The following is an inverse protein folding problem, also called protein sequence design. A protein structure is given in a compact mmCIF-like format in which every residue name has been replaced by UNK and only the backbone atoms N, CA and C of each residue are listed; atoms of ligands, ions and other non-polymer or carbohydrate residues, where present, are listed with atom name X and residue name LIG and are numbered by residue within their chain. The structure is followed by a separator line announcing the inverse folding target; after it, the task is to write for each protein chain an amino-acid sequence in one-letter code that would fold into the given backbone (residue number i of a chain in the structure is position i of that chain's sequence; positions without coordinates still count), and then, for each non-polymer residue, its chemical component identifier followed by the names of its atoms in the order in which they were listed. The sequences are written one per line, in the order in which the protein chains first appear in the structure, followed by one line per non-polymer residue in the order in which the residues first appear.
data_IF_909714000746
#
_entry.id   IF_909714000746
#
_cell.length_a   1.000
_cell.length_b   1.000
_cell.length_c   1.000
_cell.angle_alpha   90.00
_cell.angle_beta   90.00
_cell.angle_gamma   90.00
#
_symmetry.space_group_name_H-M   'P 1'
#
loop_
_entity.id
_entity.type
_entity.pdbx_description
1 polymer ?
#
# COMPACT_ATOMS: atom_id res chain seq x y z
N UNK A 1 -29.90 31.78 -4.28
CA UNK A 1 -29.07 30.82 -3.53
C UNK A 1 -27.93 31.33 -4.25
N UNK A 2 -27.13 31.67 -3.62
CA UNK A 2 -25.52 32.20 -4.35
C UNK A 2 -24.57 30.92 -4.25
N UNK A 3 -24.06 30.68 -5.47
CA UNK A 3 -23.16 29.70 -5.89
C UNK A 3 -21.87 30.05 -5.25
N UNK A 4 -21.26 29.85 -4.14
CA UNK A 4 -19.84 30.31 -3.77
C UNK A 4 -19.15 29.76 -3.95
N UNK A 5 -18.47 30.49 -5.56
CA UNK A 5 -17.32 29.35 -6.02
C UNK A 5 -15.83 29.79 -5.06
N UNK A 6 -16.11 29.08 -3.73
CA UNK A 6 -14.87 28.59 -3.36
C UNK A 6 -13.68 28.54 -4.45
N UNK A 7 -12.78 29.73 -4.18
CA UNK A 7 -11.36 29.52 -5.00
C UNK A 7 -10.95 28.60 -4.54
N UNK A 8 -10.69 27.14 -5.42
CA UNK A 8 -9.85 25.96 -5.57
C UNK A 8 -8.53 26.74 -5.71
N UNK A 9 -7.34 26.60 -4.49
CA UNK A 9 -6.29 26.88 -4.73
C UNK A 9 -5.66 25.97 -5.92
N UNK A 10 -6.02 26.12 -7.38
CA UNK A 10 -5.22 25.95 -8.37
C UNK A 10 -3.62 26.06 -7.89
N UNK A 11 -2.85 24.78 -7.60
CA UNK A 11 -1.48 24.41 -7.41
C UNK A 11 -0.85 24.59 -9.21
N UNK A 12 0.02 25.46 -9.39
CA UNK A 12 0.19 24.80 -10.61
C UNK A 12 1.21 23.68 -11.14
N UNK A 13 0.55 23.07 -12.25
CA UNK A 13 1.20 21.66 -12.31
C UNK A 13 2.22 22.10 -13.38
N UNK A 14 3.67 21.51 -13.61
CA UNK A 14 4.53 21.82 -14.51
C UNK A 14 4.65 19.87 -14.97
N UNK A 15 5.05 20.01 -16.24
CA UNK A 15 5.02 18.74 -17.14
C UNK A 15 6.82 18.75 -17.50
N UNK A 16 6.93 17.45 -17.30
CA UNK A 16 8.89 17.05 -17.96
C UNK A 16 8.04 15.84 -18.64
N UNK A 17 8.42 15.80 -20.17
CA UNK A 17 8.39 14.68 -21.30
C UNK A 17 10.05 13.39 -21.27
N UNK A 18 9.55 13.09 -21.21
CA UNK A 18 10.50 12.07 -21.76
C UNK A 18 10.07 11.26 -23.09
N UNK A 19 11.12 10.23 -24.08
CA UNK A 19 10.47 9.73 -25.44
C UNK A 19 9.56 9.21 -25.25
N UNK A 20 8.62 8.47 -24.39
CA UNK A 20 7.79 7.51 -23.79
C UNK A 20 6.96 8.05 -22.99
N UNK A 21 7.12 8.94 -22.03
CA UNK A 21 5.89 9.68 -21.00
C UNK A 21 6.09 11.00 -20.80
N UNK A 22 4.92 11.17 -20.46
CA UNK A 22 4.46 12.56 -20.01
C UNK A 22 4.42 12.88 -18.45
N UNK A 23 5.01 13.46 -17.80
CA UNK A 23 5.20 13.26 -15.89
C UNK A 23 4.93 14.85 -15.31
N UNK A 24 3.48 15.10 -15.44
CA UNK A 24 2.50 16.10 -14.13
C UNK A 24 2.66 16.25 -13.52
N UNK A 25 3.25 17.13 -12.55
CA UNK A 25 3.49 17.25 -11.14
C UNK A 25 3.15 18.46 -10.61
N UNK A 26 2.43 18.64 -9.45
CA UNK A 26 2.51 19.81 -8.60
C UNK A 26 3.85 20.60 -8.21
N UNK A 27 3.36 21.55 -8.27
CA UNK A 27 5.09 22.47 -7.96
C UNK A 27 5.16 22.03 -6.41
N UNK A 28 6.51 21.88 -6.05
CA UNK A 28 7.28 21.40 -5.12
C UNK A 28 7.42 20.32 -4.61
N UNK A 29 6.90 19.27 -6.04
CA UNK A 29 7.47 18.20 -6.22
C UNK A 29 8.25 17.04 -7.54
N UNK A 30 9.08 18.77 -7.64
CA UNK A 30 10.29 18.37 -8.49
C UNK A 30 11.12 16.70 -8.22
N UNK A 31 11.56 16.63 -7.35
CA UNK A 31 12.62 15.39 -6.68
C UNK A 31 11.87 14.43 -7.45
N UNK A 32 10.70 13.91 -7.32
CA UNK A 32 10.33 12.76 -7.90
C UNK A 32 9.68 12.79 -8.81
N UNK A 33 9.46 13.92 -9.51
CA UNK A 33 9.43 13.88 -11.14
C UNK A 33 10.23 13.42 -11.74
N UNK A 34 11.86 14.08 -11.40
CA UNK A 34 12.89 13.99 -12.01
C UNK A 34 14.04 12.85 -12.28
N UNK A 35 13.37 12.03 -10.59
CA UNK A 35 13.51 10.81 -10.05
C UNK A 35 12.78 10.02 -11.37
N UNK A 36 11.63 9.99 -11.32
CA UNK A 36 10.95 9.43 -12.96
C UNK A 36 11.07 9.35 -13.83
N UNK A 37 11.66 10.85 -14.42
CA UNK A 37 12.03 11.05 -15.32
C UNK A 37 13.22 10.01 -15.83
N UNK A 38 14.32 10.02 -14.71
CA UNK A 38 15.50 9.63 -15.10
C UNK A 38 15.43 7.69 -14.88
N UNK A 39 14.62 7.12 -14.44
CA UNK A 39 14.61 5.90 -13.60
C UNK A 39 13.34 5.12 -14.88
N UNK A 40 12.67 5.95 -15.30
CA UNK A 40 10.92 5.54 -15.26
C UNK A 40 11.14 4.44 -16.79
N UNK A 41 11.83 5.24 -17.80
CA UNK A 41 11.71 4.75 -19.52
C UNK A 41 12.25 3.17 -19.12
N UNK A 42 13.52 2.85 -18.42
CA UNK A 42 14.22 1.36 -17.57
C UNK A 42 13.43 0.87 -17.18
N UNK A 43 12.46 1.52 -15.98
CA UNK A 43 11.94 0.52 -15.43
C UNK A 43 10.62 0.15 -16.25
N UNK A 44 10.11 1.02 -17.11
CA UNK A 44 9.02 0.14 -18.45
C UNK A 44 9.55 -0.36 -19.07
N UNK A 45 10.71 -0.75 -19.93
CA UNK A 45 11.90 -1.64 -20.30
C UNK A 45 11.73 -3.08 -19.49
N UNK A 46 11.73 -3.02 -18.56
CA UNK A 46 12.37 -4.27 -17.67
C UNK A 46 10.93 -4.58 -17.55
N UNK A 47 9.60 -4.08 -16.80
CA UNK A 47 8.35 -4.53 -17.22
C UNK A 47 8.03 -4.92 -18.12
N UNK A 48 8.02 -4.33 -19.31
CA UNK A 48 7.96 -5.13 -20.64
C UNK A 48 8.59 -6.27 -20.90
N UNK A 49 9.88 -6.28 -20.68
CA UNK A 49 10.22 -7.53 -20.79
C UNK A 49 10.49 -8.72 -20.06
N UNK A 50 10.04 -8.58 -18.31
CA UNK A 50 9.07 -9.47 -17.81
C UNK A 50 7.69 -9.75 -18.98
N UNK A 51 7.01 -9.09 -18.96
CA UNK A 51 5.73 -9.75 -19.41
C UNK A 51 5.79 -10.30 -21.18
N UNK A 52 6.38 -9.77 -21.79
CA UNK A 52 6.79 -9.52 -22.97
C UNK A 52 5.59 -8.80 -23.89
N UNK A 53 4.67 -7.86 -23.15
CA UNK A 53 3.93 -6.99 -23.68
C UNK A 53 5.04 -5.68 -23.85
N UNK A 54 4.83 -5.09 -24.73
CA UNK A 54 4.62 -3.34 -25.28
C UNK A 54 3.94 -2.44 -24.71
N UNK A 55 3.63 -1.39 -24.34
CA UNK A 55 2.80 -0.01 -25.07
C UNK A 55 3.23 0.66 -25.40
N UNK A 56 2.28 1.09 -26.58
CA UNK A 56 2.17 1.31 -28.01
C UNK A 56 2.10 2.85 -28.01
N UNK A 57 1.65 3.43 -26.97
CA UNK A 57 1.35 4.62 -26.57
C UNK A 57 2.04 5.56 -25.76
N UNK A 58 1.86 6.82 -25.67
CA UNK A 58 2.45 7.39 -24.59
C UNK A 58 1.74 7.07 -22.97
N UNK A 59 2.31 7.18 -22.07
CA UNK A 59 1.94 7.24 -20.64
C UNK A 59 1.86 8.20 -20.24
N UNK A 60 0.63 8.75 -19.61
CA UNK A 60 0.78 10.14 -18.83
C UNK A 60 0.84 9.96 -17.19
N UNK A 61 1.67 10.31 -16.46
CA UNK A 61 1.80 10.54 -15.12
C UNK A 61 1.92 11.57 -14.04
N UNK A 62 0.79 11.34 -13.23
CA UNK A 62 0.36 12.81 -12.91
C UNK A 62 1.34 12.30 -11.18
N UNK A 63 1.95 12.96 -10.76
CA UNK A 63 2.63 13.40 -9.26
C UNK A 63 1.57 14.19 -8.54
N UNK A 64 1.27 13.86 -7.35
CA UNK A 64 -0.09 15.03 -6.93
C UNK A 64 0.46 14.85 -5.18
N UNK A 65 -0.36 16.22 -4.57
CA UNK A 65 -0.06 15.89 -3.47
C UNK A 65 -1.96 15.36 -2.82
N UNK A 66 -1.57 14.52 -1.70
CA UNK A 66 -3.04 13.95 -1.34
C UNK A 66 -3.16 14.04 0.42
N UNK A 67 -2.63 15.78 0.79
CA UNK A 67 -2.19 15.66 1.99
C UNK A 67 -1.36 14.39 2.31
N UNK A 68 -1.36 13.38 3.39
CA UNK A 68 -0.40 12.78 4.34
C UNK A 68 -0.34 11.35 3.75
N UNK A 69 -0.99 10.97 2.33
CA UNK A 69 -1.34 9.54 2.19
C UNK A 69 -0.42 9.19 1.05
N UNK A 70 0.28 8.26 1.09
CA UNK A 70 1.12 7.42 0.16
C UNK A 70 0.29 6.57 -0.90
N UNK A 71 -0.25 6.48 -1.65
CA UNK A 71 -0.65 5.88 -2.90
C UNK A 71 -0.78 5.75 -3.94
N UNK A 72 -1.21 5.19 -5.01
CA UNK A 72 -1.08 4.85 -6.43
C UNK A 72 -2.62 4.64 -7.12
N UNK A 73 -2.68 4.83 -8.45
CA UNK A 73 -3.28 3.88 -8.99
C UNK A 73 -2.80 4.40 -10.64
N UNK A 74 -3.46 3.30 -11.17
CA UNK A 74 -3.56 3.00 -12.52
C UNK A 74 -4.71 3.06 -13.45
N UNK A 75 -4.95 3.87 -14.80
CA UNK A 75 -6.21 4.09 -15.24
C UNK A 75 -5.60 3.27 -16.88
N UNK A 76 -5.68 1.80 -17.19
CA UNK A 76 -5.31 1.58 -18.58
C UNK A 76 -6.22 1.35 -19.61
N UNK A 77 -7.58 2.49 -19.06
CA UNK A 77 -8.16 2.96 -20.48
C UNK A 77 -7.38 4.21 -21.15
N UNK A 78 -7.07 4.93 -20.50
CA UNK A 78 -6.35 6.09 -20.44
C UNK A 78 -4.75 6.10 -20.64
N UNK A 79 -4.41 5.39 -20.28
CA UNK A 79 -2.65 5.16 -20.29
C UNK A 79 -2.37 6.44 -18.74
N UNK A 80 -3.47 6.23 -18.03
CA UNK A 80 -2.72 7.56 -16.72
C UNK A 80 -2.22 6.64 -15.96
N UNK A 81 -1.48 6.91 -15.37
CA UNK A 81 -0.75 6.66 -13.29
C UNK A 81 -0.74 7.70 -12.98
N UNK A 82 -1.34 7.46 -11.80
CA UNK A 82 -1.60 8.90 -10.52
C UNK A 82 -0.69 8.29 -9.76
N UNK A 83 -0.10 9.30 -9.04
CA UNK A 83 1.52 8.54 -7.34
C UNK A 83 1.18 9.91 -6.79
N UNK A 84 0.45 9.59 -5.51
CA UNK A 84 0.73 10.27 -4.25
C UNK A 84 2.07 10.16 -3.77
N UNK A 85 2.86 10.78 -3.67
CA UNK A 85 4.84 11.17 -3.51
C UNK A 85 5.04 11.20 -2.28
N UNK A 86 4.09 10.62 -0.88
CA UNK A 86 4.37 10.19 0.68
C UNK A 86 4.94 8.83 0.43
N UNK A 87 5.44 8.59 2.07
CA UNK A 87 5.85 7.42 2.48
C UNK A 87 4.60 6.75 2.89
N UNK A 88 4.82 4.92 2.90
CA UNK A 88 3.71 4.12 3.19
C UNK A 88 3.81 4.85 4.64
N UNK A 89 2.61 4.62 5.12
CA UNK A 89 2.01 4.57 6.61
C UNK A 89 2.20 3.33 7.31
N UNK A 90 2.60 3.73 8.71
CA UNK A 90 3.22 2.47 9.79
C UNK A 90 2.29 1.54 9.94
N UNK A 91 0.87 1.92 9.87
CA UNK A 91 0.00 0.58 10.39
C UNK A 91 -0.01 0.29 9.06
N UNK A 92 0.03 0.50 7.89
CA UNK A 92 0.02 0.03 6.61
C UNK A 92 1.40 -0.99 6.73
N UNK A 93 0.96 -2.09 5.68
CA UNK A 93 2.57 -2.92 5.22
C UNK A 93 3.09 -2.06 4.22
N UNK A 94 4.57 -2.35 5.51
CA UNK A 94 5.87 -1.75 4.71
C UNK A 94 6.82 -2.55 4.14
N UNK A 95 6.36 -2.75 2.63
CA UNK A 95 7.59 -3.59 1.45
C UNK A 95 8.21 -2.57 1.49
N UNK A 96 9.57 -3.53 1.66
CA UNK A 96 11.07 -3.28 1.23
C UNK A 96 10.91 -2.66 -0.32
N UNK A 97 11.61 -1.07 0.14
CA UNK A 97 12.15 -0.44 -1.45
C UNK A 97 13.00 0.39 -1.16
N UNK A 98 13.92 0.59 -2.18
CA UNK A 98 14.77 1.49 -1.84
C UNK A 98 14.23 3.23 -2.71
N UNK A 99 13.00 3.78 -3.66
CA UNK A 99 12.31 4.76 -4.03
C UNK A 99 11.26 4.40 -4.00
N UNK A 100 10.54 5.03 -3.65
CA UNK A 100 8.79 4.93 -3.50
C UNK A 100 8.06 5.04 -5.07
N UNK A 101 8.72 6.03 -5.53
CA UNK A 101 7.81 6.63 -6.84
C UNK A 101 8.29 5.29 -7.75
N UNK A 102 9.77 5.02 -8.04
CA UNK A 102 10.53 3.91 -8.89
C UNK A 102 9.16 2.85 -8.39
N UNK A 103 9.04 2.04 -7.70
CA UNK A 103 8.85 1.16 -7.02
C UNK A 103 7.16 1.11 -7.17
N UNK A 104 6.52 2.21 -6.94
CA UNK A 104 4.85 1.71 -7.02
C UNK A 104 4.48 2.20 -8.78
N UNK A 105 5.77 2.75 -9.63
CA UNK A 105 5.28 3.20 -10.66
C UNK A 105 5.66 1.40 -11.24
N UNK A 106 6.44 0.97 -11.26
CA UNK A 106 6.73 -0.34 -11.47
C UNK A 106 5.50 -1.54 -11.71
N UNK A 107 4.40 -1.13 -10.20
CA UNK A 107 3.08 -1.69 -10.07
C UNK A 107 2.23 -1.23 -10.86
N UNK A 108 1.89 -0.09 -11.17
CA UNK A 108 1.13 0.69 -11.44
C UNK A 108 1.16 0.46 -13.25
N UNK A 109 2.41 1.03 -13.17
CA UNK A 109 2.82 0.47 -14.89
C UNK A 109 2.67 -1.35 -15.70
N UNK A 110 2.63 -2.13 -14.54
CA UNK A 110 2.12 -3.67 -14.64
C UNK A 110 0.82 -3.36 -14.62
N UNK A 111 -0.51 -2.91 -14.44
CA UNK A 111 -1.57 -2.47 -14.65
C UNK A 111 -2.22 -1.95 -15.97
N UNK A 112 -1.12 -1.15 -16.18
CA UNK A 112 -1.26 -0.55 -17.72
C UNK A 112 -0.66 -1.30 -18.45
N UNK A 113 -0.04 -2.29 -18.54
CA UNK A 113 0.35 -3.36 -19.71
C UNK A 113 -0.76 -4.75 -19.32
N UNK A 114 -1.05 -5.05 -18.56
CA UNK A 114 -2.16 -5.95 -18.38
C UNK A 114 -3.62 -5.28 -19.00
N UNK A 115 -3.85 -4.66 -18.50
CA UNK A 115 -5.27 -3.81 -19.38
C UNK A 115 -4.81 -3.65 -20.90
N UNK A 116 -4.18 -3.24 -21.24
CA UNK A 116 -3.94 -3.08 -22.77
C UNK A 116 -3.46 -4.34 -23.49
N UNK A 117 -3.28 -5.47 -22.79
CA UNK A 117 -2.91 -6.92 -23.15
C UNK A 117 -4.34 -7.65 -23.95
N UNK A 118 -5.39 -7.08 -24.47
CA UNK A 118 -6.56 -7.70 -25.13
C UNK A 118 -5.85 -8.28 -26.64
N UNK A 119 -7.04 -9.02 -26.88
CA UNK A 119 -6.84 -9.43 -29.24
C UNK A 119 -7.66 -8.57 -29.44
N UNK A 120 -6.66 -8.38 -30.78
CA UNK A 120 -7.08 -7.25 -31.74
C UNK A 120 -8.20 -7.13 -32.40
N UNK A 121 -9.33 -7.98 -32.42
CA UNK A 121 -10.66 -8.06 -32.62
C UNK A 121 -11.69 -7.24 -31.50
N UNK A 122 -11.24 -6.73 -30.58
CA UNK A 122 -12.21 -6.37 -29.70
C UNK A 122 -11.53 -4.56 -30.24
N UNK A 123 -10.84 -4.32 -30.97
CA UNK A 123 -10.84 -3.04 -31.57
C UNK A 123 -11.79 -3.13 -32.52
N UNK A 124 -12.76 -3.87 -33.15
CA UNK A 124 -14.06 -3.45 -33.60
C UNK A 124 -14.68 -2.70 -32.37
N UNK A 125 -14.90 -2.94 -31.36
CA UNK A 125 -15.39 -2.18 -30.37
C UNK A 125 -14.79 -0.60 -30.27
N UNK A 126 -14.46 0.13 -30.92
CA UNK A 126 -13.56 1.59 -30.75
C UNK A 126 -14.52 2.04 -31.68
N UNK A 127 -15.63 1.37 -32.33
CA UNK A 127 -16.08 2.27 -32.98
C UNK A 127 -17.25 2.76 -32.08
N UNK A 128 -17.13 2.43 -30.26
CA UNK A 128 -18.40 2.80 -29.07
C UNK A 128 -17.43 3.81 -28.55
N UNK A 129 -15.83 4.13 -28.66
CA UNK A 129 -15.18 5.12 -28.01
C UNK A 129 -13.67 4.04 -27.97
N UNK A 130 -12.66 4.98 -27.98
CA UNK A 130 -11.41 4.10 -27.68
C UNK A 130 -10.84 3.13 -25.93
N UNK A 131 -11.88 3.53 -25.61
CA UNK A 131 -12.03 2.95 -24.20
C UNK A 131 -12.95 1.51 -24.00
N UNK A 132 -13.30 1.67 -24.93
CA UNK A 132 -14.36 0.20 -24.71
C UNK A 132 -13.71 -1.00 -24.73
N UNK A 133 -12.71 -1.34 -25.88
CA UNK A 133 -12.44 -2.29 -25.95
C UNK A 133 -10.77 -3.06 -24.58
N UNK A 134 -10.18 -2.03 -23.96
CA UNK A 134 -9.79 -2.59 -23.22
C UNK A 134 -10.52 -2.56 -21.51
N UNK A 135 -11.65 -1.69 -21.56
CA UNK A 135 -12.92 -1.83 -20.94
C UNK A 135 -13.23 -3.32 -20.55
N UNK A 136 -13.80 -4.17 -21.98
CA UNK A 136 -14.27 -5.42 -22.11
C UNK A 136 -13.20 -6.22 -21.65
N UNK A 137 -11.83 -6.15 -21.55
CA UNK A 137 -11.04 -6.89 -21.33
C UNK A 137 -10.52 -6.75 -19.54
N UNK A 138 -10.44 -5.41 -18.92
CA UNK A 138 -10.13 -5.73 -17.65
C UNK A 138 -11.40 -5.94 -16.81
N UNK A 139 -12.85 -5.94 -17.33
CA UNK A 139 -13.46 -6.75 -16.54
C UNK A 139 -13.49 -8.24 -16.44
N UNK A 140 -12.98 -8.86 -17.56
CA UNK A 140 -13.06 -10.05 -17.36
C UNK A 140 -11.60 -10.83 -16.83
N UNK A 141 -10.39 -9.37 -16.33
CA UNK A 141 -9.26 -10.08 -15.89
C UNK A 141 -9.68 -10.33 -14.09
N UNK A 142 -9.36 -11.06 -13.38
CA UNK A 142 -9.88 -11.14 -11.68
C UNK A 142 -9.29 -10.31 -10.83
N UNK A 143 -9.38 -9.18 -9.89
CA UNK A 143 -8.69 -8.19 -9.27
C UNK A 143 -7.53 -9.05 -8.54
N UNK A 144 -7.74 -10.42 -8.28
CA UNK A 144 -6.35 -11.14 -7.67
C UNK A 144 -5.03 -11.55 -8.35
N UNK A 145 -5.59 -11.31 -10.07
CA UNK A 145 -4.12 -11.44 -11.11
C UNK A 145 -3.92 -10.23 -11.49
N UNK A 146 -4.51 -8.78 -11.52
CA UNK A 146 -4.25 -7.72 -11.42
C UNK A 146 -3.57 -7.70 -10.41
N UNK A 147 -3.40 -7.35 -8.89
CA UNK A 147 -2.92 -7.15 -7.86
C UNK A 147 -1.70 -7.99 -8.21
N UNK A 148 -1.98 -9.76 -8.04
CA UNK A 148 -1.07 -10.42 -8.12
C UNK A 148 0.14 -10.03 -8.91
N UNK A 149 -0.23 -10.17 -10.11
CA UNK A 149 1.03 -10.30 -11.20
C UNK A 149 1.75 -8.48 -10.63
N UNK A 150 1.37 -7.29 -10.31
CA UNK A 150 1.70 -6.08 -10.03
C UNK A 150 2.89 -6.92 -8.86
N UNK A 151 2.42 -7.65 -7.50
CA UNK A 151 3.47 -7.88 -6.91
C UNK A 151 4.35 -8.45 -7.13
N UNK A 152 4.63 -9.48 -8.33
CA UNK A 152 5.59 -10.51 -8.78
C UNK A 152 6.55 -9.56 -9.53
N UNK A 153 6.15 -8.45 -10.21
CA UNK A 153 6.90 -7.47 -11.44
C UNK A 153 7.77 -6.57 -10.16
N UNK A 154 6.64 -6.20 -9.40
CA UNK A 154 7.51 -4.60 -8.57
C UNK A 154 8.34 -5.68 -7.89
N UNK A 155 8.13 -6.63 -7.30
CA UNK A 155 9.39 -7.31 -6.36
C UNK A 155 10.24 -8.06 -6.92
N UNK A 156 10.41 -8.43 -8.45
CA UNK A 156 11.42 -8.84 -9.29
C UNK A 156 12.31 -7.84 -9.91
N UNK A 157 11.62 -6.29 -9.87
CA UNK A 157 12.27 -5.20 -10.34
C UNK A 157 13.14 -4.57 -8.86
N UNK A 158 12.45 -4.96 -7.54
CA UNK A 158 13.07 -4.11 -6.53
C UNK A 158 12.91 -5.42 -5.70
N UNK A 159 13.03 -5.19 -4.07
CA UNK A 159 12.43 -5.97 -3.09
C UNK A 159 11.27 -6.19 -2.85
N UNK A 160 10.07 -5.51 -2.80
CA UNK A 160 9.12 -5.46 -3.33
C UNK A 160 8.21 -5.78 -1.96
N UNK A 161 6.76 -6.35 -2.01
CA UNK A 161 6.03 -7.04 -0.65
C UNK A 161 6.01 -8.79 -1.10
N UNK A 162 7.02 -9.29 -1.40
CA UNK A 162 7.12 -10.68 -1.53
C UNK A 162 8.65 -10.92 -1.07
N UNK A 163 9.39 -10.21 -0.84
CA UNK A 163 10.71 -9.97 0.18
C UNK A 163 10.34 -9.66 1.75
N UNK A 164 9.13 -9.37 2.05
CA UNK A 164 9.02 -9.10 2.99
C UNK A 164 8.61 -10.00 4.58
N UNK A 165 9.08 -9.77 5.52
CA UNK A 165 8.98 -11.19 6.44
C UNK A 165 7.51 -11.26 6.87
N UNK A 166 6.60 -9.94 6.70
CA UNK A 166 5.37 -10.05 7.58
C UNK A 166 4.08 -10.67 6.26
N UNK A 167 4.67 -9.85 4.81
CA UNK A 167 4.19 -10.63 4.42
C UNK A 167 3.95 -12.24 3.86
N UNK A 168 5.09 -12.44 4.10
CA UNK A 168 5.10 -14.04 3.90
C UNK A 168 4.54 -14.69 5.17
N UNK A 169 4.52 -14.07 6.55
CA UNK A 169 3.81 -14.55 7.52
C UNK A 169 2.37 -14.75 7.09
N UNK A 170 1.86 -13.46 6.44
CA UNK A 170 0.70 -13.43 6.31
C UNK A 170 0.49 -14.94 5.33
N UNK A 171 0.82 -14.84 4.12
CA UNK A 171 0.75 -15.57 2.97
C UNK A 171 1.29 -16.96 3.52
N UNK A 172 1.77 -17.28 4.59
CA UNK A 172 1.54 -18.68 5.24
C UNK A 172 0.54 -18.92 5.97
N UNK A 173 0.14 -17.97 6.50
CA UNK A 173 -1.22 -18.11 7.71
C UNK A 173 -2.51 -18.21 6.57
N UNK A 174 -2.88 -17.39 5.76
CA UNK A 174 -3.87 -18.05 4.29
C UNK A 174 -3.79 -19.53 4.00
N UNK A 175 -2.63 -19.91 3.79
CA UNK A 175 -2.22 -21.18 3.52
C UNK A 175 -2.76 -22.16 4.59
N UNK A 176 -2.19 -22.09 5.79
CA UNK A 176 -2.85 -22.89 6.64
C UNK A 176 -4.23 -23.05 6.94
N UNK A 177 -4.74 -22.14 6.59
CA UNK A 177 -6.27 -21.69 6.90
C UNK A 177 -6.89 -22.06 5.48
N UNK A 178 -5.99 -22.60 5.05
CA UNK A 178 -6.88 -23.07 3.34
C UNK A 178 -7.89 -22.07 2.86
N UNK A 179 -7.43 -20.84 3.35
CA UNK A 179 -8.42 -19.72 2.32
C UNK A 179 -7.94 -19.53 0.96
N UNK A 180 -9.17 -19.91 0.02
CA UNK A 180 -9.11 -20.43 -1.28
C UNK A 180 -9.43 -19.00 -1.98
N UNK A 181 -8.62 -18.82 -3.50
CA UNK A 181 -8.06 -17.72 -4.07
C UNK A 181 -9.72 -16.96 -4.64
N UNK A 182 -10.83 -17.40 -4.44
CA UNK A 182 -12.14 -17.16 -4.83
C UNK A 182 -12.43 -15.73 -4.08
N UNK A 183 -11.30 -15.55 -2.69
CA UNK A 183 -11.71 -14.58 -1.60
C UNK A 183 -10.76 -13.15 -2.06
N UNK A 184 -10.34 -13.81 -2.73
CA UNK A 184 -9.50 -12.83 -3.84
C UNK A 184 -9.96 -11.54 -4.81
N UNK A 185 -11.57 -12.14 -4.63
CA UNK A 185 -12.31 -11.35 -5.77
C UNK A 185 -12.66 -9.87 -4.93
N UNK A 186 -13.42 -9.00 -5.66
CA UNK A 186 -13.71 -7.54 -5.29
C UNK A 186 -14.64 -7.14 -4.15
N UNK A 187 -15.44 -8.38 -3.85
CA UNK A 187 -16.32 -8.95 -2.91
C UNK A 187 -16.16 -10.12 -1.94
N UNK A 188 -15.94 -9.66 -0.55
CA UNK A 188 -15.57 -11.09 0.56
C UNK A 188 -16.09 -10.76 1.82
N UNK A 189 -16.04 -11.71 2.39
CA UNK A 189 -16.53 -11.18 4.08
C UNK A 189 -15.67 -11.81 4.63
N UNK A 190 -14.29 -12.45 4.16
CA UNK A 190 -12.86 -12.86 4.65
C UNK A 190 -11.95 -11.82 4.59
N UNK A 191 -11.82 -11.51 5.71
CA UNK A 191 -10.43 -10.34 5.93
C UNK A 191 -9.04 -10.75 5.91
N UNK A 192 -8.33 -10.40 5.17
CA UNK A 192 -7.04 -10.73 4.72
C UNK A 192 -5.92 -9.44 5.55
N UNK A 193 -5.11 -9.41 6.37
CA UNK A 193 -3.98 -8.53 6.43
C UNK A 193 -2.94 -8.07 5.24
N UNK A 194 -3.07 -7.00 4.29
CA UNK A 194 -2.41 -6.81 3.31
C UNK A 194 -3.48 -6.79 1.71
N UNK A 195 -4.51 -6.97 2.13
CA UNK A 195 -5.11 -7.14 1.34
C UNK A 195 -5.71 -8.62 0.54
N UNK A 196 -7.09 -8.83 0.19
CA UNK A 196 -6.99 -10.15 -0.38
C UNK A 196 -6.77 -10.59 -1.50
N UNK A 197 -6.94 -9.65 -2.45
CA UNK A 197 -6.51 -9.93 -4.12
C UNK A 197 -4.65 -10.16 -4.05
N UNK A 198 -3.95 -8.95 -3.72
CA UNK A 198 -2.63 -9.04 -3.27
C UNK A 198 -2.44 -9.85 -2.71
N UNK A 199 -2.55 -10.44 -1.61
CA UNK A 199 -2.11 -11.61 -0.86
C UNK A 199 -2.19 -13.17 -1.61
N UNK A 200 -3.68 -13.47 -1.48
CA UNK A 200 -4.03 -14.67 -3.01
C UNK A 200 -3.08 -14.50 -4.15
N UNK A 201 -3.83 -13.73 -4.94
CA UNK A 201 -3.14 -13.87 -6.28
C UNK A 201 -1.48 -13.92 -6.45
N UNK A 202 -0.89 -12.67 -5.32
CA UNK A 202 0.78 -13.19 -5.34
C UNK A 202 1.15 -14.27 -4.69
N UNK A 203 0.19 -14.93 -4.07
CA UNK A 203 0.84 -16.17 -3.24
C UNK A 203 0.33 -17.24 -4.06
N UNK A 204 -0.66 -17.34 -5.25
CA UNK A 204 -0.70 -18.28 -6.14
C UNK A 204 0.01 -18.32 -7.00
N UNK A 205 0.13 -16.90 -7.61
CA UNK A 205 1.51 -17.08 -9.08
C UNK A 205 2.75 -17.15 -8.34
N UNK A 206 3.42 -16.78 -7.40
CA UNK A 206 4.20 -17.25 -6.96
C UNK A 206 4.83 -19.09 -7.11
N UNK A 207 3.38 -19.55 -6.16
CA UNK A 207 3.45 -20.85 -6.52
C UNK A 207 3.74 -21.17 -7.81
N UNK A 208 2.69 -21.06 -8.80
CA UNK A 208 3.02 -21.28 -10.02
C UNK A 208 3.92 -21.54 -10.71
N UNK A 209 4.91 -19.99 -10.70
CA UNK A 209 6.17 -19.85 -11.35
C UNK A 209 7.19 -20.76 -10.09
N UNK A 210 7.06 -21.13 -8.92
CA UNK A 210 8.03 -22.40 -8.07
C UNK A 210 8.23 -23.61 -8.86
N UNK A 211 6.31 -24.02 -9.30
CA UNK A 211 6.04 -24.75 -9.63
C UNK A 211 6.64 -25.49 -10.94
N UNK A 212 6.42 -24.25 -11.81
CA UNK A 212 6.84 -24.29 -12.97
C UNK A 212 8.09 -23.22 -13.60
N UNK A 213 7.52 -21.99 -14.14
CA UNK A 213 8.98 -20.62 -14.55
C UNK A 213 8.15 -19.70 -14.32
N UNK A 214 8.04 -18.43 -14.90
CA UNK A 214 7.89 -17.13 -15.10
C UNK A 214 7.28 -17.13 -16.21
N UNK A 215 7.81 -18.27 -17.25
CA UNK A 215 7.56 -18.18 -18.60
C UNK A 215 5.55 -19.05 -18.75
N UNK A 216 5.34 -19.35 -17.69
CA UNK A 216 4.22 -20.14 -17.65
C UNK A 216 3.34 -18.99 -17.01
N UNK A 217 4.22 -18.09 -15.94
CA UNK A 217 3.12 -16.99 -15.97
C UNK A 217 2.35 -16.15 -17.29
N UNK A 218 3.77 -15.86 -18.02
CA UNK A 218 3.82 -15.31 -18.91
C UNK A 218 2.47 -15.70 -20.14
N UNK A 219 2.74 -17.28 -20.06
CA UNK A 219 2.18 -17.59 -20.85
C UNK A 219 0.08 -17.78 -20.25
N UNK A 220 -0.21 -17.51 -19.12
CA UNK A 220 -0.83 -17.13 -18.10
C UNK A 220 -1.78 -15.76 -18.57
N UNK A 221 -0.89 -15.11 -18.95
CA UNK A 221 -1.08 -13.49 -19.41
C UNK A 221 -1.17 -13.53 -20.32
N UNK A 222 -0.64 -14.55 -21.47
CA UNK A 222 -1.08 -14.32 -22.75
C UNK A 222 -2.52 -14.96 -22.96
N UNK A 223 -3.18 -16.13 -22.42
CA UNK A 223 -4.22 -16.68 -22.66
C UNK A 223 -5.20 -15.76 -22.43
N UNK A 224 -5.02 -15.18 -20.97
CA UNK A 224 -6.11 -14.20 -20.67
C UNK A 224 -6.45 -12.89 -21.55
N UNK A 225 -5.99 -13.06 -22.72
CA UNK A 225 -6.34 -12.24 -23.69
C UNK A 225 -7.21 -12.12 -24.35
N UNK A 226 -7.29 -13.29 -24.34
CA UNK A 226 -8.43 -14.10 -25.43
C UNK A 226 -9.88 -13.82 -24.64
N UNK A 227 -10.86 -13.10 -25.39
CA UNK A 227 -12.23 -12.48 -24.60
C UNK A 227 -12.95 -13.77 -24.02
N UNK A 228 -13.63 -13.62 -22.90
CA UNK A 228 -14.38 -14.73 -21.82
C UNK A 228 -13.39 -15.82 -21.62
N UNK A 229 -11.80 -16.11 -22.13
CA UNK A 229 -11.56 -16.77 -21.21
C UNK A 229 -11.79 -16.54 -19.35
N UNK A 230 -11.85 -17.51 -19.01
CA UNK A 230 -11.79 -17.82 -17.24
C UNK A 230 -10.23 -17.97 -16.84
N UNK A 231 -10.13 -17.08 -15.98
CA UNK A 231 -8.43 -17.05 -15.46
C UNK A 231 -7.97 -18.55 -15.09
N UNK A 232 -9.09 -19.53 -14.77
CA UNK A 232 -8.83 -20.94 -14.05
C UNK A 232 -8.57 -21.75 -15.78
N UNK A 233 -9.05 -21.22 -16.93
CA UNK A 233 -9.03 -21.95 -18.49
C UNK A 233 -7.34 -21.34 -18.70
N UNK A 234 -7.42 -20.35 -18.75
CA UNK A 234 -6.04 -19.80 -18.83
C UNK A 234 -5.03 -20.29 -18.00
N UNK A 235 -5.11 -20.95 -17.32
CA UNK A 235 -3.83 -21.27 -16.16
C UNK A 235 -3.88 -22.52 -16.04
N UNK A 236 -5.23 -23.85 -16.63
CA UNK A 236 -5.09 -25.05 -17.29
C UNK A 236 -4.45 -25.46 -18.63
N UNK A 237 -4.87 -24.28 -19.39
CA UNK A 237 -3.87 -24.03 -20.63
C UNK A 237 -2.50 -23.89 -20.56
N UNK A 238 -2.12 -23.36 -19.37
CA UNK A 238 -0.77 -22.77 -19.55
C UNK A 238 0.20 -23.66 -18.21
N UNK A 239 -0.45 -24.28 -18.02
CA UNK A 239 -0.01 -25.41 -16.44
C UNK A 239 0.29 -26.64 -16.99
N UNK A 240 -1.48 -26.92 -18.15
CA UNK A 240 -1.27 -28.37 -18.58
C UNK A 240 -1.87 -29.43 -17.07
N UNK A 241 -2.64 -28.75 -16.57
CA UNK A 241 -2.80 -29.04 -15.22
C UNK A 241 -4.35 -28.47 -14.37
N UNK A 242 -5.05 -29.35 -14.26
CA UNK A 242 -6.14 -29.23 -13.67
C UNK A 242 -6.13 -28.01 -12.75
N UNK A 243 -7.28 -27.01 -12.78
CA UNK A 243 -6.79 -25.56 -11.89
C UNK A 243 -7.68 -26.33 -10.25
N UNK A 244 -8.30 -27.25 -9.87
CA UNK A 244 -8.42 -27.60 -8.38
C UNK A 244 -7.13 -28.01 -8.18
N UNK A 245 -7.06 -28.68 -8.60
CA UNK A 245 -5.84 -29.69 -8.31
C UNK A 245 -4.67 -28.91 -7.99
N UNK A 246 -4.24 -27.56 -8.81
CA UNK A 246 -3.15 -26.52 -8.37
C UNK A 246 -3.48 -25.85 -7.42
N UNK A 247 -4.73 -25.83 -7.08
CA UNK A 247 -5.10 -24.82 -6.05
C UNK A 247 -4.60 -25.55 -4.89
N UNK A 248 -5.48 -27.31 -4.28
CA UNK A 248 -5.06 -27.99 -3.63
C UNK A 248 -3.82 -27.95 -3.44
N UNK A 249 -2.78 -27.98 -4.34
CA UNK A 249 -1.04 -28.10 -4.27
C UNK A 249 -0.60 -26.92 -3.54
N UNK A 250 -1.61 -25.71 -4.38
CA UNK A 250 -0.78 -24.27 -3.82
C UNK A 250 -0.77 -24.52 -1.96
N UNK A 251 -2.20 -24.42 -1.68
CA UNK A 251 -2.79 -24.34 -0.10
C UNK A 251 -1.85 -25.58 0.52
N UNK A 252 -1.32 -26.67 0.06
CA UNK A 252 -0.54 -27.52 1.27
C UNK A 252 0.85 -27.29 0.65
N UNK A 253 1.39 -26.71 0.37
CA UNK A 253 2.68 -26.40 0.35
C UNK A 253 3.45 -25.03 1.26
N UNK A 254 3.77 -25.38 2.10
CA UNK A 254 4.09 -24.62 3.20
C UNK A 254 5.84 -24.97 3.80
N UNK A 255 6.64 -24.21 3.40
CA UNK A 255 7.61 -24.24 4.26
C UNK A 255 7.44 -24.09 5.65
N UNK A 256 7.24 -25.64 6.77
CA UNK A 256 7.24 -25.33 7.86
C UNK A 256 7.76 -24.03 8.79
N UNK A 257 7.39 -22.75 9.03
CA UNK A 257 7.63 -22.24 10.08
C UNK A 257 6.52 -21.82 11.23
N UNK A 258 7.05 -22.99 12.38
CA UNK A 258 6.06 -22.59 13.88
C UNK A 258 5.59 -21.44 14.42
N UNK A 259 4.96 -20.27 14.36
CA UNK A 259 4.35 -19.32 14.94
C UNK A 259 2.72 -20.55 15.77
N UNK A 260 3.22 -20.05 17.19
CA UNK A 260 1.99 -20.00 17.79
C UNK A 260 0.94 -19.29 17.52
N UNK A 261 -0.26 -20.05 17.70
CA UNK A 261 -1.64 -19.34 17.11
C UNK A 261 -1.55 -18.58 18.22
N UNK A 262 -1.82 -16.62 17.72
CA UNK A 262 -2.44 -15.62 18.44
C UNK A 262 -3.58 -15.92 18.35
N UNK A 263 -4.31 -15.77 19.53
CA UNK A 263 -5.81 -15.43 19.83
C UNK A 263 -6.83 -14.88 18.70
N UNK A 264 -7.79 -15.44 18.49
CA UNK A 264 -8.63 -14.95 17.45
C UNK A 264 -9.12 -14.53 17.85
N UNK A 265 -9.03 -12.75 17.66
CA UNK A 265 -10.12 -11.63 17.95
C UNK A 265 -10.62 -10.96 16.38
N UNK A 266 -11.99 -10.89 16.94
CA UNK A 266 -13.07 -10.48 15.34
C UNK A 266 -12.36 -9.03 14.91
N UNK A 267 -11.44 -9.53 13.86
CA UNK A 267 -10.68 -7.80 13.76
C UNK A 267 -8.98 -7.36 13.62
N UNK A 268 -8.12 -6.68 13.23
CA UNK A 268 -6.64 -6.47 13.58
C UNK A 268 -6.68 -5.97 15.01
N UNK A 269 -6.58 -6.66 15.75
CA UNK A 269 -5.37 -6.19 16.71
C UNK A 269 -3.75 -5.34 16.38
N UNK A 270 -4.30 -4.26 16.89
CA UNK A 270 -2.97 -3.33 16.23
C UNK A 270 -2.50 -2.68 17.91
N UNK A 271 -0.97 -2.24 17.37
CA UNK A 271 -0.50 -1.83 18.52
C UNK A 271 -1.05 -1.91 20.34
N UNK A 272 -0.33 -3.04 20.47
CA UNK A 272 -1.11 -3.31 21.80
C UNK A 272 -0.28 -2.35 22.92
N UNK A 273 -0.74 -1.70 24.32
CA UNK A 273 -0.01 -0.92 24.56
C UNK A 273 0.09 -1.54 26.42
N UNK A 274 0.55 -1.84 27.20
CA UNK A 274 0.40 -1.63 28.52
C UNK A 274 0.66 -0.41 29.46
N UNK A 275 -0.96 -0.22 30.17
CA UNK A 275 -0.87 1.14 30.79
C UNK A 275 -2.06 0.94 31.90
N UNK A 276 -1.50 1.32 33.12
CA UNK A 276 -2.42 1.82 34.48
C UNK A 276 -3.13 0.08 34.40
N UNK A 277 -2.62 -1.05 34.56
CA UNK A 277 -2.87 -2.07 34.43
C UNK A 277 -4.02 -2.53 33.59
N UNK A 278 -4.07 -2.03 32.19
CA UNK A 278 -4.82 -2.37 31.35
C UNK A 278 -4.56 -2.72 29.78
N UNK A 279 -4.78 -3.42 28.85
CA UNK A 279 -4.01 -3.57 27.36
C UNK A 279 -4.81 -2.35 26.75
N UNK A 280 -4.53 -1.41 26.18
CA UNK A 280 -5.17 -0.65 25.01
C UNK A 280 -4.47 -1.17 23.70
N UNK A 281 -5.48 -1.30 22.87
CA UNK A 281 -5.49 -1.61 21.20
C UNK A 281 -6.01 -1.04 20.54
N UNK A 282 -5.78 -0.94 18.99
CA UNK A 282 -6.49 -0.53 18.07
C UNK A 282 -7.42 -1.80 17.30
N UNK A 283 -8.35 -1.37 17.45
CA UNK A 283 -9.21 -2.52 16.09
C UNK A 283 -9.76 -1.85 14.84
N UNK A 284 -9.57 -2.37 13.81
CA UNK A 284 -10.06 -1.91 12.46
C UNK A 284 -10.55 -3.15 12.02
N UNK A 285 -11.93 -2.64 11.21
CA UNK A 285 -12.69 -3.49 10.58
C UNK A 285 -12.80 -3.37 9.14
N UNK A 286 -13.12 -4.52 8.20
CA UNK A 286 -13.10 -4.08 6.84
C UNK A 286 -14.29 -3.04 6.50
N UNK A 287 -15.37 -2.76 7.38
CA UNK A 287 -16.29 -1.32 6.92
C UNK A 287 -15.29 -0.63 7.46
N UNK A 288 -14.34 0.11 7.79
CA UNK A 288 -13.65 1.14 8.25
C UNK A 288 -14.10 1.38 9.30
N UNK A 289 -14.44 1.06 10.43
CA UNK A 289 -14.72 0.82 11.87
C UNK A 289 -13.09 1.13 12.35
N UNK A 290 -12.61 2.23 12.68
CA UNK A 290 -11.36 1.54 13.82
C UNK A 290 -12.10 1.90 15.37
N UNK A 291 -11.43 1.79 15.87
CA UNK A 291 -11.51 2.11 17.17
C UNK A 291 -10.20 1.71 18.34
N UNK A 292 -10.23 2.96 19.43
CA UNK A 292 -8.97 2.17 20.44
C UNK A 292 -10.08 1.41 21.72
N UNK A 293 -9.74 0.29 21.89
CA UNK A 293 -10.20 -0.61 23.16
C UNK A 293 -9.55 -0.59 24.25
N UNK A 294 -9.93 -0.96 25.08
CA UNK A 294 -8.98 -1.72 26.42
C UNK A 294 -9.43 -2.90 26.55
N UNK A 295 -8.53 -3.86 26.90
CA UNK A 295 -8.72 -5.45 27.18
C UNK A 295 -8.40 -5.74 29.39
N UNK A 296 -9.10 -5.57 30.17
CA UNK A 296 -9.35 -5.41 31.49
C UNK A 296 -8.80 -7.14 32.18
N UNK A 297 -8.55 -8.01 31.19
CA UNK A 297 -8.20 -9.40 31.34
C UNK A 297 -9.58 -10.44 31.06
N UNK A 298 -10.57 -9.52 30.99
CA UNK A 298 -11.75 -9.94 30.94
C UNK A 298 -12.75 -9.56 29.53
N UNK A 299 -12.91 -8.49 28.99
CA UNK A 299 -13.94 -7.96 28.10
C UNK A 299 -13.05 -7.07 27.77
N UNK A 300 -12.90 -6.76 26.26
CA UNK A 300 -12.92 -5.93 25.60
C UNK A 300 -13.74 -4.58 25.58
N UNK A 301 -13.59 -3.27 25.92
CA UNK A 301 -13.82 -2.33 26.44
C UNK A 301 -13.88 -1.26 25.78
N UNK A 302 -14.74 -0.59 25.07
CA UNK A 302 -14.55 0.82 23.72
C UNK A 302 -14.03 1.91 24.24
N UNK A 303 -12.66 3.09 23.89
CA UNK A 303 -12.53 3.99 24.68
C UNK A 303 -12.62 4.94 23.64
N UNK A 304 -12.28 4.55 22.49
CA UNK A 304 -12.23 5.50 21.25
C UNK A 304 -13.04 5.29 20.23
N UNK A 305 -14.09 5.47 19.75
CA UNK A 305 -15.19 5.27 18.62
C UNK A 305 -14.91 5.95 17.70
N UNK A 306 -13.75 5.93 16.74
CA UNK A 306 -13.66 7.24 15.47
C UNK A 306 -13.05 6.82 14.31
N UNK A 307 -13.31 6.74 12.77
CA UNK A 307 -13.25 6.12 12.15
C UNK A 307 -11.93 6.52 11.54
N UNK A 308 -11.52 5.57 10.61
CA UNK A 308 -9.83 6.14 10.22
C UNK A 308 -8.90 6.42 11.72
N UNK A 309 -8.62 5.88 12.55
CA UNK A 309 -7.77 6.36 13.37
C UNK A 309 -6.40 5.76 12.87
N UNK A 310 -5.31 5.80 12.60
CA UNK A 310 -3.92 6.12 12.08
C UNK A 310 -3.06 5.12 13.24
N UNK A 311 -2.71 6.22 14.57
CA UNK A 311 -2.11 5.73 15.25
C UNK A 311 -2.40 6.55 16.57
N UNK A 312 -1.80 5.34 18.24
CA UNK A 312 -2.16 5.90 19.13
C UNK A 312 -1.42 5.86 20.38
N UNK A 313 -1.02 6.42 21.53
CA UNK A 313 -0.13 6.00 22.22
C UNK A 313 -1.13 6.14 23.88
N UNK A 314 -0.83 6.15 24.53
CA UNK A 314 -1.18 6.12 25.80
C UNK A 314 0.03 6.10 27.19
N UNK A 315 0.11 6.95 28.21
CA UNK A 315 0.60 6.56 29.63
C UNK A 315 0.09 7.16 30.43
N UNK A 316 0.35 6.81 31.74
CA UNK A 316 -0.71 7.26 33.17
C UNK A 316 -2.40 7.42 32.76
N UNK A 317 -2.37 6.62 31.63
CA UNK A 317 -4.10 6.89 31.17
C UNK A 317 -4.20 8.15 30.71
N UNK A 318 -3.59 8.93 29.95
CA UNK A 318 -3.27 10.05 29.06
C UNK A 318 -3.14 9.22 27.72
N UNK A 319 -4.09 9.77 26.93
CA UNK A 319 -4.30 8.81 25.57
C UNK A 319 -4.15 10.40 24.54
N UNK A 320 -3.13 9.68 23.43
CA UNK A 320 -3.41 10.55 22.10
C UNK A 320 -3.61 9.49 20.76
N UNK A 321 -4.39 10.33 20.07
CA UNK A 321 -4.62 9.38 18.52
C UNK A 321 -4.48 10.30 17.82
N UNK A 322 -3.89 10.03 16.61
CA UNK A 322 -4.09 10.53 15.45
C UNK A 322 -5.20 9.90 14.45
N UNK A 323 -5.69 10.72 13.85
CA UNK A 323 -7.27 10.63 13.00
C UNK A 323 -7.29 11.53 11.85
N UNK A 324 -7.06 10.35 10.80
CA UNK A 324 -7.01 10.70 9.40
C UNK A 324 -8.41 12.15 8.91
N UNK A 325 -8.26 12.82 8.44
CA UNK A 325 -9.38 13.91 8.47
C UNK A 325 -9.14 14.28 6.52
N UNK A 326 -10.69 14.39 6.08
CA UNK A 326 -10.70 14.70 4.83
C UNK A 326 -10.89 16.33 4.63
N UNK A 327 -10.01 16.87 3.94
CA UNK A 327 -9.49 18.46 3.53
C UNK A 327 -9.70 19.00 2.25
N UNK A 328 -10.01 19.72 2.30
CA UNK A 328 -9.83 20.54 0.83
C UNK A 328 -8.30 20.19 -0.08
N UNK A 329 -7.57 20.14 1.11
CA UNK A 329 -6.05 19.61 0.87
C UNK A 329 -5.56 18.33 0.14
N UNK A 330 -6.99 17.35 0.50
CA UNK A 330 -6.79 16.09 0.64
C UNK A 330 -6.88 15.59 2.10
N UNK A 331 -6.36 14.42 2.68
CA UNK A 331 -6.29 13.70 3.91
C UNK A 331 -5.40 13.79 4.52
N UNK A 332 -5.30 14.67 5.24
CA UNK A 332 -4.42 15.00 6.79
C UNK A 332 -4.49 14.14 8.04
N UNK A 333 -3.48 13.87 8.60
CA UNK A 333 -3.59 13.47 9.79
C UNK A 333 -3.55 14.45 11.01
N UNK A 334 -4.11 14.66 11.32
CA UNK A 334 -4.65 15.37 12.72
C UNK A 334 -4.29 14.14 14.09
N UNK A 335 -3.46 15.06 15.57
CA UNK A 335 -3.45 14.75 16.78
C UNK A 335 -4.16 15.44 17.65
N UNK A 336 -5.02 14.21 18.48
CA UNK A 336 -5.73 14.85 19.28
C UNK A 336 -5.64 14.06 20.80
N UNK A 337 -5.94 14.38 21.57
CA UNK A 337 -6.13 14.01 22.84
C UNK A 337 -7.61 13.12 23.23
N UNK A 338 -7.58 12.37 24.60
CA UNK A 338 -8.79 11.69 24.51
C UNK A 338 -10.21 12.72 24.13
N UNK A 339 -9.89 13.79 25.21
CA UNK A 339 -11.01 14.95 25.40
C UNK A 339 -11.14 15.45 23.48
N UNK A 340 -10.54 15.05 22.49
CA UNK A 340 -10.72 15.32 21.42
C UNK A 340 -10.17 16.85 20.88
N UNK A 341 -9.41 17.17 21.83
CA UNK A 341 -8.80 18.45 21.50
C UNK A 341 -7.12 18.38 20.63
N UNK A 342 -7.48 19.03 19.09
CA UNK A 342 -6.61 18.93 18.19
C UNK A 342 -5.04 19.49 19.00
N UNK A 343 -4.19 18.84 18.60
CA UNK A 343 -2.75 19.20 19.49
C UNK A 343 -1.63 19.28 18.45
N UNK A 344 -2.06 18.61 17.31
CA UNK A 344 -0.77 18.65 16.12
C UNK A 344 -1.40 18.12 14.92
N UNK A 345 -0.74 18.29 13.94
CA UNK A 345 -1.11 17.80 12.21
C UNK A 345 0.18 17.32 11.43
N UNK A 346 -0.49 16.24 10.43
CA UNK A 346 0.37 15.78 9.75
C UNK A 346 1.55 14.55 10.42
N UNK A 347 1.02 14.19 11.60
CA UNK A 347 1.94 13.24 12.27
C UNK A 347 1.85 11.79 11.55
N UNK A 348 2.32 11.27 11.33
CA UNK A 348 1.96 9.28 10.81
C UNK A 348 2.23 8.33 12.01
N UNK A 349 3.13 8.81 13.54
CA UNK A 349 3.27 8.17 14.25
C UNK A 349 3.36 9.28 15.40
N UNK A 350 3.22 8.75 16.56
CA UNK A 350 2.82 9.28 18.39
C UNK A 350 3.08 8.62 19.12
N UNK A 351 4.07 8.89 20.54
CA UNK A 351 4.18 8.45 21.64
C UNK A 351 4.62 9.52 22.66
N UNK A 352 4.38 8.75 23.84
CA UNK A 352 4.47 10.13 24.92
C UNK A 352 6.26 9.84 25.01
N UNK A 353 7.25 10.98 25.54
CA UNK A 353 7.74 10.98 25.89
C UNK A 353 8.65 11.82 26.99
N UNK A 354 8.45 11.26 28.36
CA UNK A 354 8.51 12.06 29.45
C UNK A 354 7.30 12.72 29.92
N UNK A 355 6.50 13.80 29.57
CA UNK A 355 5.62 14.47 29.58
C UNK A 355 4.89 15.27 28.23
N UNK A 356 6.48 14.57 27.21
CA UNK A 356 6.01 15.25 26.09
C UNK A 356 5.59 14.74 25.21
N UNK A 357 4.89 15.12 23.98
CA UNK A 357 4.68 14.08 22.60
C UNK A 357 6.49 13.88 21.86
N UNK A 358 6.27 12.56 21.55
CA UNK A 358 7.64 12.90 20.32
C UNK A 358 6.72 12.17 18.88
N UNK A 359 6.96 12.37 17.98
CA UNK A 359 6.35 11.79 16.56
C UNK A 359 7.10 12.03 15.19
N UNK A 360 6.57 11.32 14.45
CA UNK A 360 6.91 11.23 13.10
C UNK A 360 6.56 12.30 11.92
N UNK A 361 6.42 13.05 11.55
CA UNK A 361 5.99 14.02 11.02
C UNK A 361 5.68 14.25 9.10
N UNK A 362 5.15 14.03 8.43
CA UNK A 362 5.44 14.42 7.21
C UNK A 362 5.51 15.34 6.28
N UNK A 363 6.52 15.57 5.82
CA UNK A 363 6.33 17.35 5.41
C UNK A 363 5.98 17.09 4.04
N UNK A 364 5.74 18.11 3.39
CA UNK A 364 5.09 18.67 2.15
C UNK A 364 5.71 18.00 0.68
N UNK A 365 6.93 17.76 1.43
CA UNK A 365 7.81 17.73 0.46
C UNK A 365 7.91 16.10 0.17
N UNK A 366 6.95 15.11 1.03
CA UNK A 366 7.16 13.56 0.82
C UNK A 366 7.97 13.32 2.21
N UNK A 367 9.04 14.09 2.42
CA UNK A 367 9.83 13.28 3.25
C UNK A 367 9.53 13.46 5.09
N UNK A 368 10.06 12.86 6.22
CA UNK A 368 9.73 12.87 7.24
C UNK A 368 10.61 13.29 8.45
N UNK A 369 10.09 14.05 9.18
CA UNK A 369 10.83 14.58 10.55
C UNK A 369 10.58 13.65 12.00
N UNK A 370 11.41 13.35 12.59
CA UNK A 370 11.19 12.83 14.24
C UNK A 370 11.06 14.43 14.91
N UNK A 371 10.04 14.48 15.19
CA UNK A 371 9.52 16.08 16.41
C UNK A 371 9.69 15.96 17.80
N UNK A 372 9.78 16.72 18.28
CA UNK A 372 9.30 16.77 20.19
C UNK A 372 7.99 17.57 19.78
N UNK A 373 6.87 17.45 20.73
CA UNK A 373 5.91 18.54 20.46
C UNK A 373 5.22 18.59 22.27
N UNK A 374 5.60 19.87 22.71
CA UNK A 374 4.88 20.47 23.83
C UNK A 374 4.66 21.90 23.82
N UNK A 375 3.39 22.18 24.23
CA UNK A 375 2.57 23.18 24.90
C UNK A 375 2.22 24.16 23.26
N UNK A 376 2.57 23.56 22.57
CA UNK A 376 2.21 24.29 21.13
C UNK A 376 3.50 24.42 20.38
N UNK A 377 4.54 24.35 20.92
CA UNK A 377 6.04 24.61 20.31
C UNK A 377 6.11 22.90 19.65
N UNK A 378 6.88 23.10 18.19
CA UNK A 378 7.60 21.82 17.71
C UNK A 378 8.71 21.80 17.55
N UNK A 379 9.78 21.08 18.07
CA UNK A 379 11.36 20.96 18.17
C UNK A 379 11.50 19.72 16.94
N UNK A 380 12.30 20.03 16.32
CA UNK A 380 12.74 19.14 14.41
C UNK A 380 13.82 18.37 15.91
N UNK A 381 14.02 17.22 16.29
CA UNK A 381 14.85 16.38 16.73
C UNK A 381 15.88 15.73 15.88
N UNK A 382 15.40 15.14 14.65
CA UNK A 382 15.78 14.50 13.61
C UNK A 382 15.60 14.59 12.41
N UNK A 383 16.16 15.18 11.36
CA UNK A 383 16.14 15.46 9.55
C UNK A 383 15.95 13.97 9.12
N UNK A 384 14.92 13.79 8.27
CA UNK A 384 14.68 12.26 7.61
C UNK A 384 15.35 12.77 5.99
N UNK A 385 15.53 12.08 5.07
CA UNK A 385 16.63 11.93 3.90
C UNK A 385 15.75 10.75 3.28
N UNK A 386 16.26 10.64 1.67
CA UNK A 386 15.72 9.48 1.23
C UNK A 386 16.49 8.24 1.55
N UNK A 387 18.04 8.41 2.06
CA UNK A 387 18.67 7.29 2.54
C UNK A 387 18.15 7.16 3.98
N UNK A 388 16.82 7.67 4.67
CA UNK A 388 16.47 7.37 5.45
C UNK A 388 15.11 8.21 6.44
N UNK A 389 14.38 7.46 6.15
CA UNK A 389 13.01 7.40 6.37
C UNK A 389 12.40 7.25 7.68
N UNK A 390 12.36 8.36 9.00
CA UNK A 390 11.65 7.75 9.85
C UNK A 390 10.25 7.00 9.81
N UNK A 391 9.65 6.22 9.99
CA UNK A 391 8.61 5.07 9.85
C UNK A 391 7.61 5.03 11.25
N UNK A 392 8.26 5.46 12.30
CA UNK A 392 7.29 4.57 14.05
C UNK A 392 8.10 5.32 14.61
N UNK A 393 7.91 5.59 15.76
CA UNK A 393 8.40 6.15 16.91
C UNK A 393 8.06 5.45 18.04
N UNK A 394 8.66 5.15 19.58
CA UNK A 394 8.08 4.76 20.36
C UNK A 394 8.84 4.86 21.78
N UNK A 395 8.39 5.03 22.81
CA UNK A 395 9.95 5.34 24.34
C UNK A 395 8.91 4.84 24.95
N UNK A 396 9.84 4.80 26.21
CA UNK A 396 10.06 4.17 27.41
C UNK A 396 9.58 5.37 28.03
N UNK A 397 10.08 6.58 28.09
CA UNK A 397 9.90 7.92 29.02
C UNK A 397 11.09 8.57 28.73
N UNK A 398 12.22 7.76 28.74
CA UNK A 398 14.02 8.61 28.98
C UNK A 398 14.27 8.19 27.59
N UNK A 399 14.09 7.10 27.16
CA UNK A 399 14.92 6.50 25.30
C UNK A 399 13.87 6.61 24.75
N UNK A 400 14.44 7.00 23.29
CA UNK A 400 12.85 6.47 22.30
C UNK A 400 13.89 5.77 21.38
N UNK A 401 13.59 4.41 20.86
CA UNK A 401 13.18 4.07 19.72
C UNK A 401 12.43 4.55 18.08
N UNK A 402 13.11 4.23 17.34
CA UNK A 402 12.37 4.67 15.93
C UNK A 402 12.27 3.28 14.76
N UNK A 403 11.90 2.52 14.44
CA UNK A 403 11.35 2.35 13.01
C UNK A 403 11.72 2.91 12.09
N UNK A 404 12.79 2.64 11.44
CA UNK A 404 13.12 3.39 10.01
C UNK A 404 13.46 2.66 8.63
N UNK A 405 13.60 3.25 8.00
CA UNK A 405 14.03 2.57 6.34
C UNK A 405 14.93 3.52 6.23
N UNK A 406 16.28 2.59 6.66
CA UNK A 406 17.97 2.94 5.45
C UNK A 406 17.85 1.98 4.63
N UNK A 407 18.66 2.70 3.62
CA UNK A 407 19.07 2.05 2.15
C UNK A 407 17.71 1.75 1.77
N UNK A 408 16.04 1.43 1.71
CA UNK A 408 15.75 0.47 1.51
C UNK A 408 15.28 -0.67 2.71
N UNK A 409 15.62 -0.62 3.31
CA UNK A 409 15.72 -1.99 4.64
C UNK A 409 15.21 -1.23 5.39
N UNK A 410 13.99 -1.94 6.00
CA UNK A 410 13.27 -1.49 7.57
C UNK A 410 13.99 -2.18 8.74
N UNK A 411 14.73 -1.19 9.54
CA UNK A 411 15.76 -1.53 10.76
C UNK A 411 15.19 -0.40 12.23
N UNK A 412 15.51 -1.23 13.37
CA UNK A 412 14.89 -0.14 14.49
C UNK A 412 16.23 0.27 15.07
N UNK A 413 16.21 1.75 15.13
CA UNK A 413 17.16 2.55 15.79
C UNK A 413 17.26 3.46 16.94
N UNK A 414 17.99 3.53 18.00
CA UNK A 414 17.74 4.04 19.38
C UNK A 414 18.13 5.61 18.84
N UNK A 415 17.54 6.29 19.27
CA UNK A 415 17.58 7.79 19.85
C UNK A 415 18.36 8.14 20.92
N UNK A 416 19.93 8.23 20.86
CA UNK A 416 20.36 8.80 21.85
C UNK A 416 20.22 10.39 21.90
N UNK A 417 20.36 10.62 23.38
CA UNK A 417 20.36 12.29 23.24
C UNK A 417 21.65 13.01 22.92
#
# INVERSE_FOLDING_TARGET
MFLLLVPTLMFPFRIVSTSRMDIIYQDGLERQAFELMRNGENIMKRVEGLLGIKLKDRLKVYIVRNGDIANAYADPLDNVIVIYPNDLQPEDFIPSYNNWVDYVFSHEYTHILLGRNYERWLNVFRIFGDVVPPAIHNQHVPMYLHEGLAIEVETKLNRGRLEDPIFNMIIEDIRKQKIDLKYGGATTHVYIPGGNPYVLGSSFLSFVEREFDWETIKRIIHNIREPFTRFSEAVEKACKKDFRDLTKRWLKHTPATHLEEFIKVDGNVRKPIFDSGKVYFMLKDDFGRSGIYTFDGENANPVILEPSIVDFSVKDSKLVFIKRLSTPEGYVNHVFTKEKNMVGKNFVSVDWYGDRLIGVKQLENGLRNVVIFHNGGEETILEGSESFVPLQVTSDGEDAALLAKSKGAVDIFLLKD
#
